data_IF_312288429438
#
_entry.id   IF_312288429438
#
_cell.length_a   1.000
_cell.length_b   1.000
_cell.length_c   1.000
_cell.angle_alpha   90.00
_cell.angle_beta   90.00
_cell.angle_gamma   90.00
#
_symmetry.space_group_name_H-M   'P 1'
#
loop_
_entity.id
_entity.type
_entity.pdbx_description
1 polymer ?
#
# COMPACT_ATOMS: atom_id res chain seq x y z
N UNK A 1 12.81 -3.72 -25.61
CA UNK A 1 12.45 -3.86 -23.75
C UNK A 1 11.67 -4.43 -24.20
N UNK A 2 11.22 -5.76 -23.71
CA UNK A 2 10.06 -6.49 -24.39
C UNK A 2 8.75 -6.25 -22.85
N UNK A 3 7.48 -5.49 -23.06
CA UNK A 3 6.65 -5.40 -22.45
C UNK A 3 6.26 -6.74 -21.88
N UNK A 4 6.51 -6.83 -20.65
CA UNK A 4 5.50 -7.84 -19.50
C UNK A 4 4.58 -7.49 -19.53
N UNK A 5 3.64 -8.47 -20.12
CA UNK A 5 2.24 -8.93 -20.42
C UNK A 5 1.72 -7.80 -19.33
N UNK A 6 0.36 -7.07 -19.72
CA UNK A 6 -0.16 -6.12 -18.53
C UNK A 6 -0.39 -7.11 -17.67
N UNK A 7 -0.34 -6.68 -16.59
CA UNK A 7 -0.06 -7.30 -15.37
C UNK A 7 -1.38 -6.46 -14.42
N UNK A 8 -2.41 -6.66 -14.82
CA UNK A 8 -3.63 -5.62 -14.43
C UNK A 8 -4.28 -6.26 -13.08
N UNK A 9 -4.42 -5.56 -11.91
CA UNK A 9 -4.69 -5.78 -10.50
C UNK A 9 -6.57 -5.90 -10.69
N UNK A 10 -7.02 -7.14 -10.33
CA UNK A 10 -8.15 -7.67 -10.18
C UNK A 10 -9.12 -6.06 -10.00
N UNK A 11 -8.71 -5.76 -9.12
CA UNK A 11 -9.27 -4.49 -8.53
C UNK A 11 -8.66 -3.49 -8.96
N UNK A 12 -8.53 -2.30 -9.47
CA UNK A 12 -7.67 -1.54 -10.38
C UNK A 12 -7.85 -0.45 -9.19
N UNK A 13 -6.29 0.15 -8.80
CA UNK A 13 -6.14 1.75 -8.06
C UNK A 13 -7.45 2.81 -8.24
N UNK A 14 -7.85 2.88 -7.11
CA UNK A 14 -8.33 4.34 -7.16
C UNK A 14 -9.04 5.19 -6.59
N UNK A 15 -10.27 6.00 -6.36
CA UNK A 15 -9.65 7.43 -5.57
C UNK A 15 -10.16 6.66 -3.86
N UNK A 16 -10.17 5.51 -3.73
CA UNK A 16 -10.66 4.90 -2.43
C UNK A 16 -9.42 4.43 -1.77
N UNK A 17 -8.33 4.17 -2.58
CA UNK A 17 -6.83 3.99 -2.41
C UNK A 17 -6.26 5.08 -1.35
N UNK A 18 -5.58 4.27 -0.15
CA UNK A 18 -4.67 5.79 0.43
C UNK A 18 -3.38 5.96 -0.11
N UNK A 19 -3.34 7.12 -0.58
CA UNK A 19 -1.87 7.24 -1.81
C UNK A 19 -1.29 8.21 -0.87
N UNK A 20 0.14 7.52 -0.79
CA UNK A 20 1.00 8.34 -0.76
C UNK A 20 2.01 8.83 -1.67
N UNK A 21 2.79 9.86 -2.07
CA UNK A 21 3.37 10.51 -3.14
C UNK A 21 2.59 11.42 -4.13
N UNK A 22 3.59 11.28 -5.18
CA UNK A 22 2.31 12.11 -6.83
C UNK A 22 1.63 11.13 -7.12
N UNK A 23 0.10 11.95 -7.41
CA UNK A 23 -0.98 11.50 -8.23
C UNK A 23 -0.35 11.02 -9.54
N UNK A 24 0.49 11.77 -10.02
CA UNK A 24 1.28 11.44 -11.54
C UNK A 24 2.24 10.68 -11.63
N UNK A 25 2.60 10.20 -10.47
CA UNK A 25 3.50 9.28 -10.61
C UNK A 25 3.32 7.90 -11.65
N UNK A 26 4.47 7.84 -12.86
CA UNK A 26 3.92 6.64 -13.72
C UNK A 26 4.41 5.09 -12.60
N UNK A 27 4.63 5.17 -11.71
CA UNK A 27 4.80 3.51 -10.78
C UNK A 27 4.05 4.24 -9.89
N UNK A 28 2.89 2.39 -9.54
CA UNK A 28 2.49 2.70 -8.21
C UNK A 28 2.27 1.31 -8.17
N UNK A 29 3.05 1.57 -6.57
CA UNK A 29 3.39 0.18 -5.49
C UNK A 29 1.82 -0.08 -5.02
N UNK A 30 1.44 -1.08 -4.91
CA UNK A 30 0.28 -0.99 -4.17
C UNK A 30 0.69 -2.30 -3.16
N UNK A 31 0.15 -2.07 -1.72
CA UNK A 31 0.73 -2.90 -0.28
C UNK A 31 -0.65 -3.11 0.10
N UNK A 32 -0.95 -4.54 0.09
CA UNK A 32 -1.79 -5.01 1.35
C UNK A 32 -1.03 -5.66 2.59
N UNK A 33 -1.89 -4.70 3.55
CA UNK A 33 -0.72 -4.42 5.19
C UNK A 33 -1.58 -4.50 6.16
N UNK A 34 -1.67 -5.18 6.94
CA UNK A 34 -1.66 -5.53 8.38
C UNK A 34 -1.26 -4.45 9.60
N UNK A 35 -1.61 -3.65 10.19
CA UNK A 35 -1.14 -3.08 11.12
C UNK A 35 -1.02 -3.50 12.40
N UNK A 36 -1.16 -5.02 12.92
CA UNK A 36 -0.27 -5.79 13.51
C UNK A 36 1.07 -6.35 13.06
N UNK A 37 1.09 -6.90 11.58
CA UNK A 37 1.86 -7.75 11.15
C UNK A 37 3.21 -7.20 11.53
N UNK A 38 4.40 -7.64 11.74
CA UNK A 38 6.01 -7.26 11.63
C UNK A 38 6.36 -6.82 11.08
N UNK A 39 5.80 -7.99 9.81
CA UNK A 39 6.67 -8.04 8.00
C UNK A 39 6.29 -6.87 7.71
N UNK A 40 4.62 -6.38 7.90
CA UNK A 40 4.31 -5.04 7.03
C UNK A 40 5.09 -3.80 7.82
N UNK A 41 5.25 -3.69 9.69
CA UNK A 41 6.23 -3.01 10.17
C UNK A 41 7.54 -2.77 8.76
N UNK A 42 8.36 -3.82 9.08
CA UNK A 42 9.29 -3.94 8.36
C UNK A 42 9.22 -3.74 6.67
N UNK A 43 8.17 -3.75 6.25
CA UNK A 43 8.05 -3.38 5.07
C UNK A 43 8.01 -1.87 4.65
N UNK A 44 7.47 -1.34 5.80
CA UNK A 44 6.84 0.55 5.91
C UNK A 44 8.34 0.93 5.71
N UNK A 45 9.13 0.84 6.18
CA UNK A 45 10.91 1.28 5.90
C UNK A 45 11.15 1.51 4.56
N UNK A 46 10.88 -0.04 4.06
CA UNK A 46 11.80 0.13 2.44
C UNK A 46 10.70 0.94 2.03
N UNK A 47 9.51 1.18 1.79
CA UNK A 47 8.54 1.69 1.11
C UNK A 47 9.00 3.35 1.52
N UNK A 48 9.15 3.41 2.40
CA UNK A 48 9.68 4.97 2.88
C UNK A 48 10.95 5.47 1.85
N UNK A 49 11.72 4.21 2.28
CA UNK A 49 13.27 4.84 1.87
C UNK A 49 13.11 4.69 -0.16
N UNK A 50 12.08 4.29 -0.63
CA UNK A 50 11.33 3.70 -2.12
C UNK A 50 10.63 5.10 -2.69
N UNK A 51 9.98 5.56 -1.43
CA UNK A 51 9.46 6.76 -2.24
C UNK A 51 9.95 8.24 -2.04
N UNK A 52 11.03 7.98 -1.00
CA UNK A 52 11.97 9.16 -1.31
C UNK A 52 12.96 9.28 -2.18
N UNK A 53 13.51 7.96 -2.59
CA UNK A 53 14.45 7.91 -3.19
C UNK A 53 14.10 8.07 -5.31
N UNK A 54 12.91 7.43 -5.40
CA UNK A 54 11.74 7.87 -6.49
C UNK A 54 10.92 8.74 -6.33
N UNK A 55 11.29 9.91 -5.73
CA UNK A 55 10.25 11.18 -5.45
C UNK A 55 9.84 11.74 -6.82
N UNK A 56 8.28 12.34 -7.08
CA UNK A 56 7.54 12.26 -8.13
C UNK A 56 7.45 11.26 -8.94
N UNK A 57 8.24 10.01 -9.10
CA UNK A 57 8.36 8.78 -9.81
C UNK A 57 7.27 7.22 -9.36
N UNK A 58 7.67 7.35 -7.80
CA UNK A 58 6.58 6.62 -7.39
C UNK A 58 5.90 6.86 -6.56
N UNK A 59 4.55 6.09 -6.44
CA UNK A 59 3.83 6.39 -5.30
C UNK A 59 3.22 5.14 -4.80
N UNK A 60 2.52 5.36 -3.39
CA UNK A 60 2.22 3.85 -2.70
C UNK A 60 0.61 4.15 -2.93
N UNK A 61 -0.03 2.65 -2.77
CA UNK A 61 -1.21 2.85 -2.88
C UNK A 61 -1.55 1.90 -1.75
N UNK A 62 -1.60 2.21 -0.29
CA UNK A 62 -2.29 1.31 0.88
C UNK A 62 -3.84 0.64 0.81
N UNK A 63 -3.55 -0.60 1.29
CA UNK A 63 -4.48 -1.26 1.31
C UNK A 63 -5.19 -1.95 2.21
N UNK A 64 -5.61 -2.24 3.05
CA UNK A 64 -6.11 -2.53 4.48
C UNK A 64 -6.49 -4.37 3.90
N UNK A 65 -5.53 -5.23 4.98
CA UNK A 65 -5.87 -6.65 4.83
C UNK A 65 -5.31 -7.20 6.16
N UNK A 66 -6.30 -7.27 7.02
CA UNK A 66 -6.61 -7.55 8.15
C UNK A 66 -6.64 -9.22 8.52
N UNK A 67 -5.09 -9.89 8.56
CA UNK A 67 -5.60 -11.51 9.08
C UNK A 67 -6.17 -11.91 10.42
N UNK A 68 -7.38 -11.72 10.34
CA UNK A 68 -7.69 -11.45 12.01
C UNK A 68 -7.30 -12.97 12.65
N UNK A 69 -7.76 -14.14 12.00
CA UNK A 69 -7.17 -15.33 12.47
C UNK A 69 -5.55 -15.51 13.33
N UNK A 70 -4.90 -14.33 12.68
CA UNK A 70 -3.15 -14.47 13.23
C UNK A 70 -2.85 -13.22 13.87
N UNK A 71 -4.02 -12.13 13.62
CA UNK A 71 -3.65 -10.98 14.21
C UNK A 71 -5.39 -10.13 15.12
N UNK A 72 -5.87 -10.69 15.80
CA UNK A 72 -6.71 -10.39 16.90
C UNK A 72 -7.37 -8.61 16.55
N UNK A 73 -6.58 -7.80 16.74
CA UNK A 73 -6.99 -6.56 16.27
C UNK A 73 -7.17 -5.66 15.28
N UNK A 74 -6.42 -6.26 13.86
CA UNK A 74 -6.08 -6.10 12.92
C UNK A 74 -7.20 -5.17 11.93
N UNK A 75 -8.54 -6.10 12.31
CA UNK A 75 -9.46 -4.75 12.05
C UNK A 75 -9.63 -3.92 12.56
N UNK A 76 -9.71 -3.78 13.65
CA UNK A 76 -9.99 -2.92 14.61
C UNK A 76 -8.89 -1.73 14.40
N UNK A 77 -7.88 -2.11 13.90
CA UNK A 77 -7.16 -0.74 14.03
C UNK A 77 -7.02 -0.16 12.20
N UNK A 78 -7.43 -1.05 10.92
CA UNK A 78 -7.97 -1.25 9.79
C UNK A 78 -9.20 0.36 9.83
N UNK A 79 -10.35 -0.26 10.62
CA UNK A 79 -11.12 0.79 10.97
C UNK A 79 -11.10 1.79 11.76
N UNK A 80 -9.77 1.48 12.65
CA UNK A 80 -9.59 2.60 12.88
C UNK A 80 -8.62 4.30 12.46
N UNK A 81 -7.96 3.45 11.06
CA UNK A 81 -6.87 3.68 10.33
C UNK A 81 -8.07 4.89 9.27
N UNK A 82 -8.82 3.82 8.80
CA UNK A 82 -10.08 4.67 7.70
C UNK A 82 -10.76 6.14 8.25
N UNK A 83 -11.05 5.76 9.65
CA UNK A 83 -11.42 6.46 10.46
C UNK A 83 -10.71 8.32 10.50
N UNK A 84 -9.39 7.72 10.54
CA UNK A 84 -8.38 8.63 11.05
C UNK A 84 -8.24 9.65 9.40
N UNK A 85 -8.46 9.12 8.30
CA UNK A 85 -8.60 10.02 7.58
C UNK A 85 -6.75 9.98 6.72
#
# INVERSE_FOLDING_TARGET
MARHGAFELAVPVSAVDHLTGSAHAPVTVVEYGDFECPNCKQAQSALKLLLERFDGRARLAFRNFPLEDVHPHALAAAEAAECAG
#
